data_IF_319302418933
#
_entry.id   IF_319302418933
#
_cell.length_a   1.000
_cell.length_b   1.000
_cell.length_c   1.000
_cell.angle_alpha   90.00
_cell.angle_beta   90.00
_cell.angle_gamma   90.00
#
_symmetry.space_group_name_H-M   'P 1'
#
loop_
_entity.id
_entity.type
_entity.pdbx_description
1 polymer ?
#
# COMPACT_ATOMS: atom_id res chain seq x y z
N UNK A 1 14.47 2.52 -19.70
CA UNK A 1 13.74 1.42 -19.03
C UNK A 1 12.40 2.07 -18.57
N UNK A 2 11.41 2.49 -19.63
CA UNK A 2 9.95 3.12 -19.01
C UNK A 2 8.77 2.45 -20.36
N UNK A 3 9.41 2.33 -21.62
CA UNK A 3 8.86 1.79 -22.70
C UNK A 3 9.03 0.18 -22.22
N UNK A 4 9.74 -0.58 -22.24
CA UNK A 4 9.51 -2.29 -21.85
C UNK A 4 8.32 -2.50 -20.89
N UNK A 5 7.75 -1.78 -19.85
CA UNK A 5 7.10 -2.01 -19.17
C UNK A 5 5.64 -1.92 -19.86
N UNK A 6 5.53 -0.78 -20.13
CA UNK A 6 4.02 -1.01 -20.87
C UNK A 6 3.59 -1.43 -22.59
N UNK A 7 4.89 -2.10 -22.71
CA UNK A 7 4.42 -3.26 -24.27
C UNK A 7 4.33 -4.78 -23.56
N UNK A 8 4.53 -5.00 -22.30
CA UNK A 8 4.43 -6.31 -21.23
C UNK A 8 2.59 -6.09 -20.46
N UNK A 9 2.45 -4.97 -20.57
CA UNK A 9 0.90 -4.87 -19.93
C UNK A 9 -0.07 -5.06 -20.94
N UNK A 10 0.01 -5.08 -22.50
CA UNK A 10 -0.36 -5.06 -23.50
C UNK A 10 -0.56 -6.59 -23.62
N UNK A 11 0.33 -7.98 -23.34
CA UNK A 11 0.61 -9.09 -23.38
C UNK A 11 0.10 -9.53 -22.30
N UNK A 12 -0.65 -9.14 -20.63
CA UNK A 12 -0.88 -9.88 -20.05
C UNK A 12 -2.27 -10.65 -19.71
N UNK A 13 -1.61 -12.02 -19.89
CA UNK A 13 -2.59 -13.31 -19.58
C UNK A 13 -3.08 -13.47 -18.27
N UNK A 14 -2.34 -13.02 -17.28
CA UNK A 14 -2.42 -13.26 -15.64
C UNK A 14 -2.67 -11.96 -15.11
N UNK A 15 -2.46 -12.31 -14.02
CA UNK A 15 -2.26 -10.89 -13.11
C UNK A 15 -0.89 -10.10 -13.19
N UNK A 16 -1.33 -9.03 -13.77
CA UNK A 16 -0.42 -8.03 -14.15
C UNK A 16 -0.12 -6.71 -12.74
N UNK A 17 0.86 -6.50 -12.24
CA UNK A 17 1.12 -5.16 -11.86
C UNK A 17 1.16 -3.86 -12.57
N UNK A 18 0.02 -2.66 -12.79
CA UNK A 18 0.02 -1.88 -13.41
C UNK A 18 -0.27 -0.83 -12.93
N UNK A 19 0.45 0.27 -13.38
CA UNK A 19 0.34 1.64 -12.32
C UNK A 19 -1.48 1.90 -12.13
N UNK A 20 -2.27 1.25 -12.70
CA UNK A 20 -3.73 1.69 -12.84
C UNK A 20 -3.97 0.77 -11.36
N UNK A 21 -3.77 -0.27 -11.22
CA UNK A 21 -3.57 -1.23 -10.26
C UNK A 21 -3.32 -0.70 -9.29
N UNK A 22 -1.50 -0.52 -9.11
CA UNK A 22 -0.95 0.04 -8.36
C UNK A 22 -0.44 1.52 -8.17
N UNK A 23 -1.47 2.03 -7.44
CA UNK A 23 -0.72 3.37 -7.33
C UNK A 23 -0.13 3.78 -5.78
N UNK A 24 0.84 4.18 -6.54
CA UNK A 24 2.00 4.71 -5.20
C UNK A 24 1.54 6.06 -4.25
N UNK A 25 0.40 6.21 -4.20
CA UNK A 25 -0.74 7.95 -3.76
C UNK A 25 -1.43 6.61 -2.42
N UNK A 26 -0.68 7.49 -1.00
CA UNK A 26 -1.22 6.67 -0.32
C UNK A 26 -2.16 7.45 0.75
N UNK A 27 -2.76 8.66 -0.13
CA UNK A 27 -3.64 10.12 0.38
C UNK A 27 -4.96 9.27 0.61
N UNK A 28 -5.37 8.50 -0.53
CA UNK A 28 -6.88 8.05 -0.31
C UNK A 28 -6.74 6.94 1.04
N UNK A 29 -5.42 6.59 1.38
CA UNK A 29 -6.02 5.38 2.50
C UNK A 29 -5.46 5.89 3.94
N UNK A 30 -4.85 7.22 3.75
CA UNK A 30 -4.76 8.16 5.43
C UNK A 30 -6.31 8.97 5.11
N UNK A 31 -7.23 9.02 4.19
CA UNK A 31 -8.58 9.76 4.56
C UNK A 31 -9.42 8.92 4.98
N UNK A 32 -9.02 7.14 4.64
CA UNK A 32 -9.76 6.84 4.92
C UNK A 32 -9.91 6.24 6.78
N UNK A 33 -8.75 5.97 6.84
CA UNK A 33 -8.41 5.55 8.37
C UNK A 33 -8.68 6.54 8.79
N UNK A 34 -8.32 7.98 8.89
CA UNK A 34 -8.80 8.82 9.52
C UNK A 34 -10.45 8.93 10.18
N UNK A 35 -11.09 8.86 8.86
CA UNK A 35 -12.59 8.69 8.62
C UNK A 35 -13.30 7.64 9.54
N UNK A 36 -12.12 6.45 9.35
CA UNK A 36 -13.26 5.31 9.65
C UNK A 36 -12.69 4.58 10.85
N UNK A 37 -11.97 5.05 11.22
CA UNK A 37 -10.41 3.91 12.16
C UNK A 37 -10.95 4.95 13.32
N UNK A 38 -11.94 4.65 14.40
CA UNK A 38 -12.30 4.99 15.56
C UNK A 38 -11.50 4.84 16.35
N UNK A 39 -10.95 5.56 17.56
CA UNK A 39 -10.35 5.40 18.88
C UNK A 39 -8.47 4.23 18.30
N UNK A 40 -8.28 4.47 17.53
CA UNK A 40 -7.09 3.98 16.79
C UNK A 40 -5.80 4.57 16.54
N UNK A 41 -5.65 5.70 17.22
CA UNK A 41 -4.56 6.80 16.61
C UNK A 41 -3.46 6.40 16.68
N UNK A 42 -2.69 5.27 17.16
CA UNK A 42 -2.00 4.67 17.21
C UNK A 42 -1.84 3.79 15.99
N UNK A 43 -2.86 3.17 15.56
CA UNK A 43 -2.69 2.14 14.73
C UNK A 43 -2.71 2.88 13.44
N UNK A 44 -3.31 4.03 12.99
CA UNK A 44 -3.02 4.61 12.13
C UNK A 44 -2.05 4.88 11.95
N UNK A 45 -1.16 5.75 12.78
CA UNK A 45 0.04 6.40 12.64
C UNK A 45 0.99 5.16 12.05
N UNK A 46 1.05 4.06 12.57
CA UNK A 46 2.06 3.09 12.39
C UNK A 46 1.35 2.64 11.04
N UNK A 47 0.37 1.97 10.70
CA UNK A 47 0.12 1.81 9.66
C UNK A 47 0.45 2.43 8.25
N UNK A 48 -0.02 3.71 8.33
CA UNK A 48 0.16 4.73 7.33
C UNK A 48 1.72 4.75 7.18
N UNK A 49 2.44 5.40 8.16
CA UNK A 49 3.81 5.56 7.90
C UNK A 49 4.57 4.09 7.65
N UNK A 50 4.49 3.18 7.58
CA UNK A 50 4.75 1.75 7.75
C UNK A 50 4.81 1.56 6.11
N UNK A 51 3.74 1.80 5.35
CA UNK A 51 3.00 1.67 4.39
C UNK A 51 3.86 3.10 3.28
N UNK A 52 3.47 3.94 3.74
CA UNK A 52 4.20 5.06 3.23
C UNK A 52 5.56 5.16 2.45
N UNK A 53 6.42 4.83 3.78
CA UNK A 53 7.95 4.35 3.91
C UNK A 53 7.98 2.95 3.08
N UNK A 54 7.19 1.76 2.76
CA UNK A 54 7.59 0.86 2.02
C UNK A 54 7.39 1.53 0.21
N UNK A 55 6.07 1.87 0.33
CA UNK A 55 5.58 2.06 -1.17
C UNK A 55 6.39 3.25 -1.91
N UNK A 56 7.31 4.09 -0.84
CA UNK A 56 8.21 5.05 -1.76
C UNK A 56 9.81 4.53 -1.78
N UNK A 57 9.62 3.29 -1.47
CA UNK A 57 11.28 2.66 -1.87
C UNK A 57 10.77 1.99 -2.81
N UNK A 58 11.63 1.87 -4.20
CA UNK A 58 11.01 1.01 -5.78
C UNK A 58 11.75 -0.06 -5.09
N UNK A 59 12.90 -0.09 -4.58
CA UNK A 59 13.26 -1.54 -4.27
C UNK A 59 13.51 -1.65 -2.89
N UNK A 60 12.56 -2.42 -2.06
CA UNK A 60 12.64 -2.74 -0.66
C UNK A 60 14.14 -4.17 -0.97
N UNK A 61 13.93 -3.75 0.15
CA UNK A 61 15.03 -5.31 0.37
C UNK A 61 14.64 -6.33 0.98
N UNK A 62 13.36 -5.97 1.46
CA UNK A 62 12.34 -7.24 2.12
C UNK A 62 10.85 -6.75 1.95
N UNK A 63 10.00 -7.76 2.22
CA UNK A 63 8.44 -7.68 2.21
C UNK A 63 7.92 -6.85 3.53
N UNK A 64 7.25 -6.07 3.19
CA UNK A 64 6.39 -5.50 4.30
C UNK A 64 5.55 -6.35 5.30
N UNK A 65 6.05 -6.81 6.48
CA UNK A 65 5.01 -7.34 7.09
C UNK A 65 4.32 -6.73 8.42
N UNK A 66 3.15 -6.65 8.69
CA UNK A 66 2.34 -5.70 9.61
C UNK A 66 1.98 -7.41 10.45
N UNK A 67 1.85 -6.96 11.96
CA UNK A 67 1.26 -7.93 13.20
C UNK A 67 0.03 -7.00 13.47
N UNK A 68 -0.87 -7.13 13.53
CA UNK A 68 -2.09 -6.57 14.28
C UNK A 68 -2.78 -7.55 15.67
N UNK A 69 -2.50 -6.49 16.60
CA UNK A 69 -3.09 -7.33 17.70
C UNK A 69 -4.07 -6.60 18.54
N UNK A 70 -4.75 -7.21 19.27
CA UNK A 70 -5.82 -6.23 19.97
C UNK A 70 -7.37 -7.15 20.62
N UNK A 71 -7.69 -6.28 21.13
CA UNK A 71 -9.39 -6.86 21.88
C UNK A 71 -10.46 -7.66 20.97
N UNK A 72 -11.35 -8.43 20.48
CA UNK A 72 -12.17 -8.30 20.04
C UNK A 72 -13.08 -6.81 19.81
N UNK A 73 -13.43 -6.83 18.65
CA UNK A 73 -14.34 -5.38 17.92
C UNK A 73 -13.59 -3.99 18.15
N UNK A 74 -12.01 -4.31 18.36
CA UNK A 74 -11.33 -2.93 18.18
C UNK A 74 -10.40 -2.93 17.12
#
# INVERSE_FOLDING_TARGET
MVLLRSIFDMFCIMECCSNHWIKNDVKELDLRLKSQLIGQPLAYDLILRSIKSHTSNLNPSKSLVLSLHGGTGT
#
